data_IF_500743024553
#
_entry.id   IF_500743024553
#
_cell.length_a   1.000
_cell.length_b   1.000
_cell.length_c   1.000
_cell.angle_alpha   90.00
_cell.angle_beta   90.00
_cell.angle_gamma   90.00
#
_symmetry.space_group_name_H-M   'P 1'
#
loop_
_entity.id
_entity.type
_entity.pdbx_description
1 polymer ?
#
# COMPACT_ATOMS: atom_id res chain seq x y z
N UNK A 1 19.66 -33.61 46.42
CA UNK A 1 20.04 -32.94 44.70
C UNK A 1 18.94 -32.72 44.19
N UNK A 2 18.54 -31.37 43.87
CA UNK A 2 17.39 -30.71 43.74
C UNK A 2 17.14 -30.70 41.87
N UNK A 3 16.18 -30.90 40.75
CA UNK A 3 16.11 -31.31 39.79
C UNK A 3 15.56 -29.86 39.27
N UNK A 4 16.25 -29.21 38.55
CA UNK A 4 15.35 -27.85 37.71
C UNK A 4 14.81 -28.38 36.58
N UNK A 5 13.54 -28.45 36.20
CA UNK A 5 13.08 -28.73 34.83
C UNK A 5 12.70 -27.31 34.41
N UNK A 6 13.24 -27.17 33.01
CA UNK A 6 13.53 -25.92 32.05
C UNK A 6 12.40 -26.32 31.19
N UNK A 7 11.52 -25.74 31.13
CA UNK A 7 9.65 -25.29 30.18
C UNK A 7 10.28 -24.38 29.00
N UNK A 8 10.76 -25.37 27.79
CA UNK A 8 11.01 -24.57 26.56
C UNK A 8 9.45 -24.17 26.23
N UNK A 9 9.14 -23.24 26.15
CA UNK A 9 8.06 -22.48 25.58
C UNK A 9 8.23 -22.45 24.12
N UNK A 10 8.08 -23.42 23.06
CA UNK A 10 8.23 -22.98 21.97
C UNK A 10 7.27 -21.86 20.94
N UNK A 11 7.73 -20.91 21.23
CA UNK A 11 6.59 -19.71 20.18
C UNK A 11 6.76 -20.00 18.98
N UNK A 12 5.34 -20.65 18.43
CA UNK A 12 5.36 -20.77 17.16
C UNK A 12 4.89 -19.28 16.09
N UNK A 13 6.28 -18.82 15.38
CA UNK A 13 6.30 -17.38 14.61
C UNK A 13 5.20 -18.35 13.72
N UNK A 14 4.14 -17.78 13.09
CA UNK A 14 3.41 -17.81 11.74
C UNK A 14 3.92 -16.75 11.06
N UNK A 15 4.88 -17.38 9.91
CA UNK A 15 5.01 -16.75 9.07
C UNK A 15 3.77 -15.93 8.54
N UNK A 16 3.50 -14.63 8.28
CA UNK A 16 1.84 -14.17 7.77
C UNK A 16 2.20 -14.42 6.65
N UNK A 17 1.22 -15.17 5.75
CA UNK A 17 1.33 -15.15 4.42
C UNK A 17 1.45 -14.16 3.75
N UNK A 18 2.28 -14.13 2.57
CA UNK A 18 2.49 -12.78 1.94
C UNK A 18 1.65 -13.35 0.95
N UNK A 19 1.22 -11.55 0.56
CA UNK A 19 -0.62 -11.52 -0.16
C UNK A 19 0.35 -11.76 -1.81
N UNK A 20 -0.89 -12.46 -3.09
CA UNK A 20 -0.08 -12.81 -4.01
C UNK A 20 -1.30 -12.09 -5.18
N UNK A 21 -1.14 -11.68 -6.09
CA UNK A 21 -2.17 -10.60 -6.92
C UNK A 21 -2.83 -11.97 -7.82
N UNK A 22 -3.75 -11.95 -7.46
CA UNK A 22 -4.75 -13.04 -8.49
C UNK A 22 -4.63 -13.06 -10.10
N UNK A 23 -4.12 -14.33 -10.41
CA UNK A 23 -4.30 -14.33 -11.90
C UNK A 23 -5.67 -14.11 -12.81
N UNK A 24 -6.61 -13.50 -12.10
CA UNK A 24 -8.15 -13.23 -12.88
C UNK A 24 -8.50 -12.61 -11.68
N UNK A 25 -9.83 -11.98 -11.85
CA UNK A 25 -10.83 -11.23 -10.57
C UNK A 25 -12.48 -11.23 -11.30
N UNK A 26 -12.10 -10.46 -12.08
CA UNK A 26 -14.10 -10.02 -13.02
C UNK A 26 -13.85 -9.83 -14.58
N UNK A 27 -15.00 -9.57 -14.96
CA UNK A 27 -15.06 -9.38 -16.33
C UNK A 27 -14.51 -9.51 -17.47
N UNK A 28 -13.60 -10.93 -17.32
CA UNK A 28 -12.71 -11.02 -18.17
C UNK A 28 -11.11 -11.02 -18.17
N UNK A 29 -10.63 -9.62 -16.80
CA UNK A 29 -9.42 -9.37 -16.59
C UNK A 29 -8.72 -10.44 -16.11
N UNK A 30 -7.20 -10.68 -16.85
CA UNK A 30 -6.71 -11.74 -16.62
C UNK A 30 -5.16 -11.47 -16.47
N UNK A 31 -4.13 -11.37 -15.36
CA UNK A 31 -2.54 -11.29 -15.54
C UNK A 31 -1.80 -11.53 -17.09
N UNK A 32 -1.31 -10.00 -17.06
CA UNK A 32 -0.68 -9.99 -18.45
C UNK A 32 0.53 -10.08 -18.55
N UNK A 33 1.37 -11.66 -18.56
CA UNK A 33 2.68 -11.89 -18.33
C UNK A 33 2.55 -12.78 -17.19
N UNK A 34 3.85 -12.77 -16.70
CA UNK A 34 4.20 -12.98 -15.26
C UNK A 34 4.36 -12.20 -13.84
N UNK A 35 4.16 -11.86 -13.04
CA UNK A 35 4.47 -11.31 -11.55
C UNK A 35 5.59 -10.89 -11.49
N UNK A 36 6.26 -9.43 -11.25
CA UNK A 36 7.36 -8.77 -11.27
C UNK A 36 7.32 -8.86 -9.68
N UNK A 37 8.93 -8.86 -9.02
CA UNK A 37 9.03 -9.21 -7.87
C UNK A 37 10.52 -8.13 -7.59
N UNK A 38 10.18 -7.49 -6.69
CA UNK A 38 11.56 -6.43 -6.40
C UNK A 38 11.63 -6.59 -4.94
N UNK A 39 12.85 -7.52 -4.54
CA UNK A 39 13.08 -7.21 -3.01
C UNK A 39 13.25 -5.47 -2.91
N UNK A 40 13.64 -5.20 -1.60
CA UNK A 40 13.90 -3.91 -1.34
C UNK A 40 15.51 -3.47 -1.91
N UNK A 41 16.18 -4.45 -2.01
CA UNK A 41 17.84 -3.85 -2.76
C UNK A 41 17.16 -3.29 -4.45
N UNK A 42 16.07 -4.12 -4.99
CA UNK A 42 16.28 -3.68 -6.08
C UNK A 42 14.81 -2.71 -6.72
N UNK A 43 14.14 -2.48 -5.54
CA UNK A 43 13.35 -0.90 -5.82
C UNK A 43 13.72 -0.31 -7.11
N UNK A 44 14.70 0.22 -6.95
CA UNK A 44 15.42 1.16 -8.04
C UNK A 44 14.94 0.35 -9.28
N UNK A 45 15.00 -0.73 -9.62
CA UNK A 45 14.64 -1.18 -11.24
C UNK A 45 13.24 -1.05 -11.62
N UNK A 46 12.15 -0.90 -10.55
CA UNK A 46 11.00 -0.28 -11.11
C UNK A 46 11.04 0.67 -11.09
N UNK A 47 11.28 1.41 -10.09
CA UNK A 47 11.19 3.52 -9.85
C UNK A 47 12.41 3.57 -9.26
N UNK A 48 13.07 4.09 -10.15
CA UNK A 48 14.35 5.17 -9.80
C UNK A 48 13.39 6.25 -9.50
N UNK A 49 14.65 7.32 -8.47
CA UNK A 49 13.72 8.40 -7.59
C UNK A 49 12.83 7.82 -6.78
N UNK A 50 11.74 7.77 -7.06
CA UNK A 50 10.79 7.35 -6.19
C UNK A 50 11.11 6.10 -4.97
N UNK A 51 11.82 5.11 -5.77
CA UNK A 51 12.31 4.10 -4.10
C UNK A 51 12.81 4.46 -2.94
N UNK A 52 13.85 5.69 -2.99
CA UNK A 52 14.41 6.41 -1.73
C UNK A 52 13.64 6.25 -0.89
N UNK A 53 12.09 7.10 -0.89
CA UNK A 53 11.33 7.14 0.20
C UNK A 53 10.61 5.92 0.66
N UNK A 54 10.09 4.82 -0.44
CA UNK A 54 10.03 3.72 0.22
C UNK A 54 10.74 3.15 1.11
N UNK A 55 12.09 2.96 0.25
CA UNK A 55 12.90 2.35 1.19
C UNK A 55 13.21 3.09 2.57
N UNK A 56 13.53 4.39 2.81
CA UNK A 56 13.39 5.41 3.79
C UNK A 56 12.49 4.75 5.12
N UNK A 57 10.91 4.38 4.44
CA UNK A 57 9.30 4.50 4.69
C UNK A 57 9.98 3.07 5.44
N UNK A 58 10.61 1.52 4.86
CA UNK A 58 10.50 0.78 5.56
C UNK A 58 10.31 -0.44 4.42
N UNK A 59 10.11 -0.16 3.42
CA UNK A 59 9.83 -1.28 1.77
C UNK A 59 10.74 -1.91 2.07
N UNK A 60 9.62 -3.79 1.91
CA UNK A 60 10.37 -4.75 2.27
C UNK A 60 10.77 -5.46 0.81
N UNK A 61 9.74 -5.73 -0.17
CA UNK A 61 9.39 -5.83 -0.80
C UNK A 61 8.17 -5.22 -1.81
N UNK A 62 8.41 -5.07 -3.33
CA UNK A 62 7.28 -5.16 -3.92
C UNK A 62 6.95 -5.91 -5.45
N UNK A 63 5.33 -6.49 -5.14
CA UNK A 63 5.07 -7.48 -6.32
C UNK A 63 4.28 -6.46 -7.01
N UNK A 64 4.53 -6.63 -8.33
CA UNK A 64 3.90 -5.87 -9.59
C UNK A 64 3.01 -6.97 -10.60
N UNK A 65 1.79 -6.86 -10.62
CA UNK A 65 0.94 -7.03 -11.56
C UNK A 65 0.35 -6.60 -12.82
N UNK A 66 0.41 -6.41 -13.86
CA UNK A 66 0.09 -5.72 -15.08
C UNK A 66 -1.58 -7.05 -15.40
N UNK A 67 -3.13 -6.11 -15.73
CA UNK A 67 -3.63 -7.33 -16.00
C UNK A 67 -3.93 -6.52 -17.37
N UNK A 68 -4.69 -7.02 -18.38
CA UNK A 68 -5.12 -6.96 -19.51
C UNK A 68 -6.53 -7.57 -19.84
N UNK A 69 -7.67 -6.64 -20.38
CA UNK A 69 -9.05 -6.82 -20.88
C UNK A 69 -8.91 -6.60 -22.43
N UNK A 70 -8.76 -7.03 -23.55
CA UNK A 70 -9.03 -6.67 -25.11
C UNK A 70 -7.31 -5.91 -25.11
N UNK A 71 -7.92 -3.98 -25.24
CA UNK A 71 -6.48 -3.51 -25.10
C UNK A 71 -6.55 -2.61 -23.95
N UNK A 72 -7.36 -2.53 -23.09
CA UNK A 72 -7.91 -1.92 -21.71
C UNK A 72 -6.39 -2.84 -21.00
N UNK A 73 -6.00 -2.34 -19.99
CA UNK A 73 -4.53 -2.77 -19.22
C UNK A 73 -4.73 -1.59 -18.01
N UNK A 74 -4.06 -2.44 -16.90
CA UNK A 74 -4.19 -2.14 -15.30
C UNK A 74 -3.04 -2.50 -14.67
N UNK A 75 -2.61 -2.12 -13.64
CA UNK A 75 -1.03 -2.36 -13.16
C UNK A 75 -1.29 -2.36 -11.53
N UNK A 76 -1.35 -3.34 -10.76
CA UNK A 76 -1.15 -3.55 -9.60
C UNK A 76 0.33 -3.45 -8.78
N UNK A 77 0.28 -2.47 -7.89
CA UNK A 77 1.34 -3.19 -6.98
C UNK A 77 1.24 -2.74 -5.39
N UNK A 78 1.66 -3.99 -5.16
CA UNK A 78 1.67 -4.39 -3.70
C UNK A 78 2.84 -4.09 -2.65
N UNK A 79 3.37 -3.75 -2.28
CA UNK A 79 4.25 -3.16 -1.50
C UNK A 79 4.37 -3.52 0.02
N UNK A 80 4.98 -4.32 0.22
CA UNK A 80 5.02 -4.96 1.98
C UNK A 80 6.10 -3.98 2.58
N UNK A 81 5.33 -3.27 3.75
CA UNK A 81 6.06 -2.51 4.38
C UNK A 81 6.93 -2.80 5.66
N UNK A 82 7.12 -2.23 6.37
CA UNK A 82 8.05 -3.40 7.93
C UNK A 82 7.01 -3.19 8.71
N UNK A 83 5.96 -2.44 8.54
CA UNK A 83 4.73 -2.51 9.72
C UNK A 83 3.43 -1.70 9.36
N UNK A 84 2.40 -1.41 9.67
CA UNK A 84 1.13 -0.73 9.81
C UNK A 84 1.95 1.17 9.46
N UNK A 85 2.04 1.52 10.83
CA UNK A 85 2.87 2.48 10.42
C UNK A 85 3.28 2.95 9.40
N UNK A 86 4.42 2.22 8.80
CA UNK A 86 5.09 2.50 6.90
C UNK A 86 4.26 2.29 6.23
N UNK A 87 3.08 1.82 6.25
CA UNK A 87 2.05 1.62 5.27
C UNK A 87 1.63 2.75 4.69
N UNK A 88 0.64 3.22 6.43
CA UNK A 88 0.16 4.54 6.40
C UNK A 88 1.03 5.53 6.23
N UNK A 89 1.98 5.28 6.47
CA UNK A 89 3.10 6.55 5.89
C UNK A 89 3.38 6.66 4.38
N UNK A 90 3.12 5.65 3.54
CA UNK A 90 3.15 5.48 2.10
C UNK A 90 1.76 6.26 1.46
N UNK A 91 0.85 5.45 2.43
CA UNK A 91 -0.67 5.80 1.86
C UNK A 91 -0.70 7.45 2.27
N UNK A 92 -0.27 8.19 2.67
CA UNK A 92 -0.22 9.79 3.37
C UNK A 92 -0.11 10.95 2.42
N UNK A 93 1.06 10.21 1.59
CA UNK A 93 1.65 10.93 0.58
C UNK A 93 1.26 10.87 -1.06
N UNK A 94 0.33 9.78 -1.17
CA UNK A 94 -0.51 9.71 -2.40
C UNK A 94 -1.64 10.74 -2.64
N UNK A 95 -1.89 10.92 -4.22
CA UNK A 95 -2.43 12.14 -4.50
C UNK A 95 -4.34 11.31 -4.51
N UNK A 96 -5.18 12.50 -4.65
CA UNK A 96 -6.40 12.09 -4.46
C UNK A 96 -6.99 12.09 -2.84
N UNK A 97 -8.54 11.99 -3.70
CA UNK A 97 -9.31 12.48 -2.40
C UNK A 97 -9.87 11.09 -1.68
N UNK A 98 -9.79 11.34 -0.19
CA UNK A 98 -10.10 10.43 0.79
C UNK A 98 -11.60 10.11 1.01
N UNK A 99 -12.41 9.28 0.99
CA UNK A 99 -14.24 9.27 0.82
C UNK A 99 -14.65 10.20 -0.22
N UNK A 100 -13.81 10.50 -1.25
CA UNK A 100 -14.94 11.02 -1.98
C UNK A 100 -16.23 10.22 -2.99
N UNK A 101 -15.91 8.66 -2.48
CA UNK A 101 -17.20 7.97 -2.48
C UNK A 101 -18.20 7.96 -1.70
N UNK A 102 -19.54 7.65 -1.70
CA UNK A 102 -20.60 7.68 -0.84
C UNK A 102 -20.52 6.48 0.20
N UNK A 103 -19.83 5.17 -0.73
CA UNK A 103 -19.78 4.18 -0.21
C UNK A 103 -18.31 3.02 -0.68
N UNK A 104 -17.61 3.49 -0.32
CA UNK A 104 -15.97 3.12 -1.23
C UNK A 104 -15.82 1.61 -0.58
N UNK A 105 -15.25 0.42 -1.63
CA UNK A 105 -15.55 -0.69 -1.93
C UNK A 105 -13.92 -1.19 -0.50
N UNK A 106 -13.50 -0.49 -0.40
CA UNK A 106 -11.90 0.06 0.90
C UNK A 106 -11.86 1.26 1.17
N UNK A 107 -11.28 1.53 2.32
CA UNK A 107 -10.90 3.03 2.95
C UNK A 107 -9.82 2.92 2.06
N UNK A 108 -9.66 4.60 1.37
CA UNK A 108 -8.57 4.72 0.36
C UNK A 108 -8.36 5.64 -0.79
N UNK A 109 -7.63 6.37 -1.18
CA UNK A 109 -8.16 7.55 -2.42
C UNK A 109 -8.05 6.80 -3.44
N UNK A 110 -8.72 8.10 -4.27
CA UNK A 110 -9.54 7.38 -5.58
C UNK A 110 -9.66 8.52 -6.59
N UNK A 111 -9.33 8.54 -7.55
CA UNK A 111 -9.27 9.21 -8.64
C UNK A 111 -9.44 8.41 -10.13
N UNK A 112 -9.85 8.89 -11.56
CA UNK A 112 -9.86 8.00 -12.39
C UNK A 112 -8.73 7.21 -13.47
N UNK A 113 -7.41 7.75 -12.95
CA UNK A 113 -5.55 7.32 -13.03
C UNK A 113 -5.39 6.26 -11.82
N UNK A 114 -5.76 6.39 -10.74
CA UNK A 114 -5.40 5.49 -9.66
C UNK A 114 -6.00 5.61 -8.37
N UNK A 115 -6.43 4.11 -7.54
CA UNK A 115 -7.08 3.67 -6.49
C UNK A 115 -5.62 3.43 -5.45
N UNK A 116 -5.65 4.02 -4.26
CA UNK A 116 -4.33 3.78 -3.27
C UNK A 116 -5.21 3.11 -2.43
N UNK A 117 -4.62 2.54 -1.27
CA UNK A 117 -5.11 2.04 -0.20
C UNK A 117 -3.99 1.45 0.61
N UNK A 118 -4.18 1.49 1.97
CA UNK A 118 -3.44 0.45 2.68
C UNK A 118 -4.30 -0.39 3.80
N UNK A 119 -4.05 -1.61 4.00
CA UNK A 119 -3.95 -2.34 4.94
C UNK A 119 -3.02 -3.02 5.55
N UNK A 120 -3.25 -3.21 6.78
CA UNK A 120 -2.50 -3.96 7.93
C UNK A 120 -0.85 -3.48 7.09
N UNK A 121 0.41 -4.23 7.14
CA UNK A 121 1.78 -3.81 6.62
C UNK A 121 1.63 -3.52 5.22
N UNK A 122 0.37 -3.71 4.31
CA UNK A 122 0.96 -3.01 2.91
C UNK A 122 0.17 -2.04 2.41
N UNK A 123 1.07 -1.23 1.69
CA UNK A 123 0.15 -0.16 0.89
C UNK A 123 -0.26 -1.01 -0.65
N UNK A 124 -1.13 -0.41 -1.14
CA UNK A 124 -1.67 -1.13 -2.37
C UNK A 124 -1.92 0.08 -3.17
N UNK A 125 -1.77 -0.20 -4.40
CA UNK A 125 -1.81 1.10 -5.52
C UNK A 125 -2.09 0.71 -6.84
N UNK A 126 -3.82 0.95 -7.27
CA UNK A 126 -3.99 0.63 -8.65
C UNK A 126 -3.94 1.68 -9.96
N UNK A 127 -3.25 1.37 -10.49
CA UNK A 127 -2.80 2.68 -11.89
C UNK A 127 -3.72 1.77 -13.41
N UNK A 128 -4.42 3.49 -13.60
CA UNK A 128 -5.10 2.89 -15.38
C UNK A 128 -3.81 4.22 -15.45
N UNK A 129 -2.85 3.68 -16.63
CA UNK A 129 -2.07 4.46 -17.50
C UNK A 129 -2.79 5.75 -18.97
N UNK A 130 -3.98 4.89 -19.10
CA UNK A 130 -4.95 5.57 -20.02
C UNK A 130 -5.67 6.90 -19.68
N UNK A 131 -5.88 6.67 -18.18
CA UNK A 131 -6.76 7.88 -17.62
C UNK A 131 -8.35 7.66 -18.07
N UNK A 132 -8.73 6.87 -19.05
CA UNK A 132 -10.22 6.50 -19.45
C UNK A 132 -10.91 5.62 -17.83
N UNK A 133 -11.30 7.22 -17.48
CA UNK A 133 -12.87 6.88 -16.78
C UNK A 133 -13.62 5.16 -16.49
N UNK A 134 -13.72 4.76 -17.74
CA UNK A 134 -14.59 3.94 -17.80
C UNK A 134 -13.71 2.69 -16.91
N UNK A 135 -12.64 2.81 -16.99
CA UNK A 135 -11.99 1.09 -16.48
C UNK A 135 -12.07 1.28 -14.84
N UNK A 136 -12.82 2.87 -13.90
CA UNK A 136 -12.72 2.84 -12.46
C UNK A 136 -13.32 2.13 -11.77
N UNK A 137 -14.34 1.48 -12.85
CA UNK A 137 -15.41 -0.06 -11.70
C UNK A 137 -14.29 -1.08 -11.38
N UNK A 138 -13.46 -1.35 -12.51
CA UNK A 138 -13.01 -2.98 -12.84
C UNK A 138 -11.73 -2.37 -11.60
N UNK A 139 -11.33 -0.85 -11.62
CA UNK A 139 -10.05 -0.55 -10.25
C UNK A 139 -10.55 -0.65 -9.17
N UNK A 140 -12.23 -0.18 -8.93
CA UNK A 140 -12.48 -0.44 -7.15
C UNK A 140 -13.64 -2.15 -7.36
N UNK A 141 -13.05 -3.10 -8.06
CA UNK A 141 -13.44 -4.74 -8.01
C UNK A 141 -11.72 -5.38 -7.58
N UNK A 142 -11.17 -4.95 -8.14
CA UNK A 142 -9.88 -5.17 -8.10
C UNK A 142 -9.26 -4.53 -6.54
N UNK A 143 -9.13 -3.35 -6.33
CA UNK A 143 -8.84 -3.05 -5.00
C UNK A 143 -9.79 -3.94 -4.32
N UNK A 144 -11.29 -3.97 -4.01
CA UNK A 144 -11.86 -5.24 -2.74
C UNK A 144 -10.96 -6.10 -3.04
N UNK A 145 -11.16 -7.15 -3.92
CA UNK A 145 -10.63 -8.59 -3.95
C UNK A 145 -9.01 -8.49 -3.31
N UNK A 146 -8.14 -7.73 -3.73
CA UNK A 146 -7.14 -7.25 -2.77
C UNK A 146 -6.97 -7.20 -1.38
N UNK A 147 -8.06 -5.95 -0.95
CA UNK A 147 -8.29 -5.44 0.26
C UNK A 147 -9.07 -7.19 1.34
N UNK A 148 -9.87 -8.29 0.59
CA UNK A 148 -10.51 -8.72 1.33
C UNK A 148 -9.31 -10.45 1.66
N UNK A 149 -8.08 -9.89 0.81
CA UNK A 149 -6.55 -10.79 0.82
C UNK A 149 -5.94 -10.31 2.16
N UNK A 150 -6.14 -9.38 2.17
CA UNK A 150 -5.55 -8.52 3.28
C UNK A 150 -6.28 -8.30 4.53
N UNK A 151 -5.66 -9.62 5.56
CA UNK A 151 -6.75 -9.45 6.39
C UNK A 151 -6.36 -8.10 7.38
N UNK A 152 -6.96 -7.13 7.56
CA UNK A 152 -7.10 -5.59 7.93
C UNK A 152 -7.03 -5.91 9.66
N UNK A 153 -5.87 -5.27 10.08
CA UNK A 153 -5.70 -5.38 11.75
C UNK A 153 -5.64 -4.00 12.00
N UNK A 154 -6.07 -3.91 12.94
CA UNK A 154 -6.87 -3.11 13.41
C UNK A 154 -6.76 -1.48 13.11
N UNK A 155 -7.50 -0.35 13.37
CA UNK A 155 -7.21 0.92 12.56
C UNK A 155 -6.20 1.33 13.37
N UNK A 156 -4.92 1.71 13.07
CA UNK A 156 -4.32 2.93 13.90
C UNK A 156 -4.24 4.33 13.39
N UNK A 157 -4.95 5.44 13.88
CA UNK A 157 -4.67 6.49 14.61
C UNK A 157 -3.72 7.36 14.91
N UNK A 158 -2.57 7.81 13.99
CA UNK A 158 -1.44 7.99 13.70
C UNK A 158 -1.49 9.60 14.53
N UNK A 159 -3.19 10.25 13.92
CA UNK A 159 -3.40 12.27 14.71
C UNK A 159 -3.29 12.00 16.16
N UNK A 160 -4.08 11.06 16.33
CA UNK A 160 -4.02 10.98 18.20
C UNK A 160 -2.24 11.27 18.79
N UNK A 161 -1.46 11.04 18.35
CA UNK A 161 -0.87 11.90 18.84
C UNK A 161 -0.16 13.08 18.54
N UNK A 162 -0.89 13.66 17.67
CA UNK A 162 -0.68 15.33 17.64
C UNK A 162 -1.51 15.79 18.26
N UNK A 163 -1.11 16.96 18.63
CA UNK A 163 -1.75 18.61 19.25
C UNK A 163 -3.84 18.87 18.41
N UNK A 164 -4.21 18.54 18.88
CA UNK A 164 -5.85 18.69 18.22
C UNK A 164 -5.89 20.24 17.45
N UNK A 165 -5.73 21.25 17.72
CA UNK A 165 -5.85 22.61 17.84
C UNK A 165 -4.61 23.14 16.15
N UNK A 166 -5.44 23.67 15.53
CA UNK A 166 -4.51 24.18 14.39
C UNK A 166 -4.59 23.15 13.12
N UNK A 167 -5.20 21.81 13.07
CA UNK A 167 -4.78 20.56 12.33
C UNK A 167 -5.48 21.35 11.22
N UNK A 168 -4.85 20.76 10.17
CA UNK A 168 -4.95 21.20 8.67
C UNK A 168 -5.59 19.36 7.95
N UNK A 169 -6.83 19.33 7.88
CA UNK A 169 -6.99 17.98 6.82
C UNK A 169 -6.72 17.79 5.53
N UNK A 170 -5.97 16.54 5.75
CA UNK A 170 -5.13 16.07 4.96
C UNK A 170 -3.42 16.38 4.78
N UNK A 171 -3.51 17.01 5.81
CA UNK A 171 -1.98 17.80 6.11
C UNK A 171 -0.97 16.50 7.19
N UNK A 172 -1.41 15.47 7.19
CA UNK A 172 -0.40 14.53 8.09
C UNK A 172 0.24 13.64 7.34
N UNK A 173 1.51 13.75 7.98
CA UNK A 173 2.17 13.13 7.03
C UNK A 173 3.50 12.16 8.31
N UNK A 174 4.18 11.04 8.00
CA UNK A 174 4.62 10.35 8.37
C UNK A 174 6.43 10.83 8.01
N UNK A 175 6.98 10.91 8.63
CA UNK A 175 8.89 10.94 8.77
C UNK A 175 9.50 9.59 9.51
N UNK A 176 9.74 9.50 8.87
CA UNK A 176 11.11 8.57 9.26
C UNK A 176 12.59 8.52 8.97
N UNK A 177 12.91 9.58 8.07
CA UNK A 177 14.41 10.31 8.32
C UNK A 177 14.81 11.21 7.02
N UNK A 178 15.40 11.58 6.64
CA UNK A 178 15.94 12.68 5.89
C UNK A 178 15.01 12.90 4.43
N UNK A 179 15.09 11.86 3.49
CA UNK A 179 14.09 12.15 2.77
C UNK A 179 12.39 12.62 2.83
N UNK A 180 12.26 11.31 4.06
CA UNK A 180 10.49 12.36 4.24
C UNK A 180 10.21 13.67 4.90
N UNK A 181 11.55 13.58 5.78
CA UNK A 181 11.63 15.10 6.53
C UNK A 181 11.43 16.17 5.13
N UNK A 182 12.75 16.11 4.53
CA UNK A 182 12.29 16.82 2.74
C UNK A 182 11.57 17.27 2.48
N UNK A 183 10.57 16.08 1.95
CA UNK A 183 9.60 16.02 1.16
C UNK A 183 8.50 16.43 1.94
N UNK A 184 8.06 16.27 3.29
CA UNK A 184 7.43 17.76 4.07
C UNK A 184 7.20 18.88 4.31
N UNK A 185 8.81 19.41 4.48
CA UNK A 185 9.29 20.84 4.40
C UNK A 185 9.27 21.31 2.67
N UNK A 186 9.66 20.45 2.01
CA UNK A 186 9.58 21.44 0.72
C UNK A 186 8.33 21.60 0.31
N UNK A 187 6.85 20.85 0.61
CA UNK A 187 5.59 21.04 0.88
C UNK A 187 4.75 22.38 1.13
N UNK A 188 5.93 22.46 2.49
CA UNK A 188 5.24 23.82 3.41
C UNK A 188 6.07 25.23 2.98
N UNK A 189 6.43 25.48 1.88
CA UNK A 189 7.42 26.49 1.39
C UNK A 189 6.51 27.27 0.38
N UNK A 190 5.69 26.39 -0.56
CA UNK A 190 4.66 27.07 -1.74
C UNK A 190 3.15 27.21 -1.22
#
# INVERSE_FOLDING_TARGET
MRTILLIFTTTVFAAAASIAPPRSFSGGWQAKGEGQHFPADRLYEYMDGAAELFLEMGCRQLQVQNYQRKEEELSLEIFEMVDLPAANGIFLWQPGETNSLKNPPVPGKFNPYQISFHANRYFVRISNFSGDSSLFAAMLTLSRVIYRQIAPTGSFDLSRYLPQQGRIAGSLRVVRGPISARLFLGCAVD
#
